data_IF_553939896106
#
_entry.id   IF_553939896106
#
_cell.length_a   1.000
_cell.length_b   1.000
_cell.length_c   1.000
_cell.angle_alpha   90.00
_cell.angle_beta   90.00
_cell.angle_gamma   90.00
#
_symmetry.space_group_name_H-M   'P 1'
#
loop_
_entity.id
_entity.type
_entity.pdbx_description
1 polymer ?
#
# COMPACT_ATOMS: atom_id res chain seq x y z
N UNK A 1 -10.44 15.37 19.24
CA UNK A 1 -10.04 14.50 18.94
C UNK A 1 -10.03 13.64 17.86
N UNK A 2 -10.49 14.67 16.93
CA UNK A 2 -10.76 14.33 15.39
C UNK A 2 -9.63 14.84 13.97
N UNK A 3 -9.02 15.72 14.69
CA UNK A 3 -7.89 16.26 14.02
C UNK A 3 -6.92 15.93 13.37
N UNK A 4 -6.57 14.96 14.46
CA UNK A 4 -5.21 14.06 13.92
C UNK A 4 -5.01 12.56 13.45
N UNK A 5 -6.23 12.22 12.73
CA UNK A 5 -5.98 11.36 12.18
C UNK A 5 -5.94 11.18 10.73
N UNK A 6 -6.59 12.27 10.31
CA UNK A 6 -6.57 12.44 8.42
C UNK A 6 -4.94 12.87 8.01
N UNK A 7 -4.22 13.53 9.62
CA UNK A 7 -2.63 13.78 9.02
C UNK A 7 -1.68 12.42 9.10
N UNK A 8 -2.64 11.55 9.45
CA UNK A 8 -1.45 10.22 9.91
C UNK A 8 -1.43 9.46 8.49
N UNK A 9 -2.63 9.11 8.04
CA UNK A 9 -2.56 8.78 6.52
C UNK A 9 -1.86 9.28 5.65
N UNK A 10 -1.27 9.80 5.45
CA UNK A 10 -0.31 10.92 5.05
C UNK A 10 0.86 10.65 5.00
N UNK A 11 1.22 11.03 6.15
CA UNK A 11 2.45 10.73 6.84
C UNK A 11 3.41 9.67 6.62
N UNK A 12 3.03 7.85 5.86
CA UNK A 12 3.40 6.87 5.14
C UNK A 12 3.56 6.84 3.91
N UNK A 13 3.05 7.61 3.12
CA UNK A 13 3.21 8.75 1.72
C UNK A 13 4.67 9.47 1.52
N UNK A 14 4.66 9.70 2.95
CA UNK A 14 5.74 10.37 2.89
C UNK A 14 7.18 10.50 3.22
N UNK A 15 6.66 9.47 4.12
CA UNK A 15 7.90 8.81 4.56
C UNK A 15 8.78 7.88 3.13
N UNK A 16 8.39 7.36 2.49
CA UNK A 16 8.69 6.75 0.98
C UNK A 16 9.46 8.28 0.25
N UNK A 17 8.94 9.40 0.46
CA UNK A 17 9.75 10.48 -0.30
C UNK A 17 11.00 11.12 0.24
N UNK A 18 10.89 10.92 1.56
CA UNK A 18 12.37 11.15 2.58
C UNK A 18 13.19 10.33 1.90
N UNK A 19 13.09 8.88 1.79
CA UNK A 19 14.16 7.84 1.98
C UNK A 19 14.54 7.95 0.07
N UNK A 20 13.73 8.39 -0.79
CA UNK A 20 13.69 8.61 -2.00
C UNK A 20 14.87 9.37 -2.82
N UNK A 21 14.65 10.67 -1.98
CA UNK A 21 15.69 11.72 -2.33
C UNK A 21 17.00 10.95 -2.00
N UNK A 22 17.55 10.34 -0.52
CA UNK A 22 18.51 10.32 -0.91
C UNK A 22 19.48 9.07 -1.43
N UNK A 23 18.52 8.40 -1.85
CA UNK A 23 19.36 7.23 -2.44
C UNK A 23 19.00 7.82 -4.39
N UNK A 24 18.15 8.40 -4.57
CA UNK A 24 18.63 9.52 -5.80
C UNK A 24 20.41 9.48 -6.39
N UNK A 25 20.44 10.40 -4.67
CA UNK A 25 22.07 10.72 -6.00
C UNK A 25 22.93 9.98 -5.99
N UNK A 26 23.04 8.36 -4.89
CA UNK A 26 23.86 7.53 -5.08
C UNK A 26 23.64 6.87 -6.41
N UNK A 27 22.23 6.36 -6.55
CA UNK A 27 21.78 5.51 -8.01
C UNK A 27 22.18 6.44 -9.05
N UNK A 28 22.33 7.54 -9.52
CA UNK A 28 22.91 8.03 -10.76
C UNK A 28 24.24 7.81 -11.25
N UNK A 29 25.02 7.32 -10.35
CA UNK A 29 26.63 6.94 -10.10
C UNK A 29 26.74 5.33 -10.67
N UNK A 30 25.89 4.78 -10.46
CA UNK A 30 26.24 3.46 -10.37
C UNK A 30 25.75 2.67 -11.31
N UNK A 31 24.38 2.80 -12.40
CA UNK A 31 24.27 1.82 -13.38
C UNK A 31 24.38 1.36 -14.86
N UNK A 32 25.70 1.61 -15.16
CA UNK A 32 25.87 0.75 -16.22
C UNK A 32 25.38 -0.23 -15.86
N UNK A 33 24.99 -1.24 -16.71
CA UNK A 33 24.94 -3.25 -16.58
C UNK A 33 23.90 -3.99 -15.73
N UNK A 34 23.23 -4.25 -16.10
CA UNK A 34 22.95 -5.60 -16.64
C UNK A 34 21.30 -5.83 -16.36
N UNK A 35 20.75 -7.12 -17.54
CA UNK A 35 19.25 -7.58 -17.64
C UNK A 35 19.00 -8.89 -16.66
N UNK A 36 17.78 -9.10 -16.63
CA UNK A 36 16.74 -10.05 -16.94
C UNK A 36 15.35 -9.80 -16.02
N UNK A 37 14.32 -9.74 -16.58
CA UNK A 37 13.09 -10.99 -17.03
C UNK A 37 12.92 -11.25 -15.44
N UNK A 38 11.50 -10.69 -15.47
CA UNK A 38 10.47 -11.93 -15.50
C UNK A 38 8.87 -10.83 -15.70
N UNK A 39 7.96 -11.69 -16.55
CA UNK A 39 6.68 -11.58 -17.14
C UNK A 39 6.13 -11.48 -16.05
N UNK A 40 4.66 -9.77 -15.84
CA UNK A 40 3.64 -9.77 -15.51
C UNK A 40 3.10 -9.31 -16.42
N UNK A 41 2.03 -9.84 -16.73
CA UNK A 41 1.00 -9.73 -18.14
C UNK A 41 0.18 -8.11 -17.72
N UNK A 42 0.88 -7.35 -17.83
CA UNK A 42 0.19 -5.85 -18.39
C UNK A 42 -0.12 -6.32 -19.95
N UNK A 43 -1.25 -5.70 -20.67
CA UNK A 43 -2.04 -5.66 -21.81
C UNK A 43 -1.17 -3.89 -22.13
N UNK A 44 -0.34 -3.19 -22.91
CA UNK A 44 -0.49 -1.84 -23.59
C UNK A 44 -1.07 -2.02 -25.05
N UNK A 45 -2.43 -1.31 -24.91
CA UNK A 45 -3.18 -1.57 -26.21
C UNK A 45 -3.56 -0.32 -26.76
N UNK A 46 -3.46 0.11 -27.61
CA UNK A 46 -3.86 1.50 -28.61
C UNK A 46 -2.70 2.90 -28.56
N UNK A 47 -1.94 2.85 -29.85
CA UNK A 47 -1.68 4.61 -29.42
C UNK A 47 -2.67 5.29 -30.24
N UNK A 48 -3.31 6.49 -29.76
CA UNK A 48 -3.08 7.92 -30.43
C UNK A 48 -2.31 8.54 -29.74
N UNK A 49 -1.32 8.58 -30.30
CA UNK A 49 -0.10 9.76 -30.76
C UNK A 49 0.39 10.21 -29.24
N UNK A 50 1.50 9.59 -28.56
CA UNK A 50 1.77 9.95 -27.20
C UNK A 50 0.75 9.23 -26.05
N UNK A 51 -0.10 9.24 -26.14
CA UNK A 51 -0.41 8.79 -25.42
C UNK A 51 -0.66 7.18 -24.79
N UNK A 52 -0.39 6.77 -23.84
CA UNK A 52 -0.12 5.21 -23.29
C UNK A 52 -1.66 5.09 -21.95
N UNK A 53 -2.68 3.71 -22.43
CA UNK A 53 -2.80 3.42 -21.28
C UNK A 53 -2.46 2.27 -20.56
N UNK A 54 -2.75 2.30 -19.25
CA UNK A 54 -2.26 1.58 -18.50
C UNK A 54 -3.91 1.02 -17.95
N UNK A 55 -3.63 -0.76 -17.46
CA UNK A 55 -5.21 -1.61 -17.48
C UNK A 55 -3.89 -2.54 -16.42
N UNK A 56 -4.59 -2.45 -14.88
CA UNK A 56 -4.37 -3.57 -14.12
C UNK A 56 -6.02 -4.49 -14.15
N UNK A 57 -6.27 -5.29 -14.53
CA UNK A 57 -6.96 -6.11 -14.23
C UNK A 57 -6.94 -6.73 -12.70
N UNK A 58 -6.16 -7.03 -12.57
CA UNK A 58 -5.34 -7.33 -10.96
C UNK A 58 -5.82 -6.30 -9.89
N UNK A 59 -6.16 -5.14 -9.88
CA UNK A 59 -6.65 -4.19 -9.12
C UNK A 59 -7.63 -3.57 -9.90
N UNK A 60 -7.76 -3.82 -11.06
CA UNK A 60 -9.56 -3.41 -11.25
C UNK A 60 -9.62 -1.95 -10.94
N UNK A 61 -8.48 -1.20 -12.09
CA UNK A 61 -8.62 0.16 -12.92
C UNK A 61 -7.44 0.22 -14.19
N UNK A 62 -7.83 1.65 -14.61
CA UNK A 62 -7.42 2.01 -15.91
C UNK A 62 -7.16 3.33 -15.80
N UNK A 63 -6.10 4.07 -15.95
CA UNK A 63 -6.15 5.22 -16.50
C UNK A 63 -4.70 5.38 -18.01
N UNK A 64 -5.04 6.47 -18.58
CA UNK A 64 -4.36 6.96 -19.79
C UNK A 64 -3.37 8.38 -19.27
N UNK A 65 -2.16 8.11 -19.69
CA UNK A 65 -0.95 8.78 -19.46
C UNK A 65 0.42 8.98 -20.40
N UNK A 66 1.22 9.71 -20.52
CA UNK A 66 2.11 9.90 -21.68
C UNK A 66 3.89 10.31 -21.08
N UNK A 67 3.67 11.46 -20.94
CA UNK A 67 5.14 11.90 -19.97
C UNK A 67 5.75 11.57 -18.94
N UNK A 68 4.83 11.32 -17.81
CA UNK A 68 5.11 10.33 -17.13
C UNK A 68 5.91 8.95 -16.82
N UNK A 69 6.64 8.59 -16.29
CA UNK A 69 7.56 7.59 -15.82
C UNK A 69 6.45 6.70 -14.77
N UNK A 70 6.02 5.57 -15.22
CA UNK A 70 5.42 5.02 -14.59
C UNK A 70 6.40 3.40 -14.11
N UNK A 71 6.11 3.35 -12.53
CA UNK A 71 6.55 2.71 -11.71
C UNK A 71 4.99 1.23 -11.34
N UNK A 72 5.09 0.12 -11.51
CA UNK A 72 4.08 -0.53 -10.97
C UNK A 72 4.37 -1.66 -10.18
N UNK A 73 5.75 -1.91 -9.71
CA UNK A 73 6.58 -2.89 -9.01
C UNK A 73 6.62 -2.56 -7.35
N UNK A 74 5.68 -1.80 -7.20
CA UNK A 74 5.30 -1.15 -5.72
C UNK A 74 5.07 -2.19 -4.73
N UNK A 75 5.70 -1.76 -3.41
CA UNK A 75 5.81 -3.10 -2.11
C UNK A 75 4.15 -1.94 -1.30
N UNK A 76 4.05 -3.05 -0.25
CA UNK A 76 2.82 -2.41 0.50
C UNK A 76 1.11 -2.50 0.26
N UNK A 77 0.56 -1.15 0.21
CA UNK A 77 -0.41 -0.47 -0.03
C UNK A 77 -0.41 0.14 -1.28
N UNK A 78 0.56 0.94 -2.16
CA UNK A 78 1.22 1.45 -3.26
C UNK A 78 1.47 0.76 -4.01
N UNK A 79 0.07 0.86 -5.53
CA UNK A 79 0.16 -0.07 -6.31
C UNK A 79 0.38 0.42 -7.79
N UNK A 80 0.69 1.82 -7.88
CA UNK A 80 1.59 2.27 -9.13
C UNK A 80 1.65 3.83 -8.36
N UNK A 81 2.70 4.15 -8.94
CA UNK A 81 3.67 5.32 -8.97
C UNK A 81 3.72 5.84 -10.32
N UNK A 82 3.55 6.62 -10.53
CA UNK A 82 3.68 7.65 -11.45
C UNK A 82 4.25 8.77 -11.23
N UNK A 83 5.79 9.10 -12.08
CA UNK A 83 6.95 10.30 -11.72
C UNK A 83 7.00 11.43 -12.94
N UNK A 84 7.26 12.52 -13.10
CA UNK A 84 7.31 13.51 -13.60
C UNK A 84 8.92 14.11 -13.35
N UNK A 85 9.49 14.32 -14.14
CA UNK A 85 10.67 14.87 -14.25
C UNK A 85 11.61 15.56 -13.63
N UNK A 86 10.05 16.71 -12.84
CA UNK A 86 10.73 17.67 -12.00
C UNK A 86 10.96 17.20 -10.41
N UNK A 87 10.16 15.57 -10.39
CA UNK A 87 10.14 14.84 -9.33
C UNK A 87 9.26 14.93 -8.69
N UNK A 88 8.04 15.70 -8.83
CA UNK A 88 6.31 15.29 -8.56
C UNK A 88 6.04 14.25 -9.14
N UNK A 89 5.18 14.05 -8.19
CA UNK A 89 4.30 12.66 -8.47
C UNK A 89 3.10 12.25 -7.85
N UNK A 90 2.53 11.25 -8.63
CA UNK A 90 1.32 11.21 -8.10
C UNK A 90 1.58 9.11 -7.99
N UNK A 91 0.48 9.10 -6.28
CA UNK A 91 0.79 7.29 -6.36
C UNK A 91 -0.72 6.96 -6.28
N UNK A 92 -0.57 5.88 -6.49
CA UNK A 92 -2.26 5.15 -6.34
C UNK A 92 -1.86 3.76 -5.41
N UNK A 93 -2.80 4.32 -4.05
CA UNK A 93 -3.33 3.01 -3.26
C UNK A 93 -4.23 2.51 -2.74
N UNK A 94 -4.23 1.48 -2.47
CA UNK A 94 -5.55 0.14 -2.47
C UNK A 94 -5.58 0.54 -0.88
N UNK A 95 -6.21 0.73 -0.21
CA UNK A 95 -6.77 0.35 1.07
C UNK A 95 -7.87 0.26 2.13
N UNK A 96 -7.86 -0.33 2.70
CA UNK A 96 -9.52 -0.94 3.83
C UNK A 96 -9.74 0.39 4.41
N UNK A 97 -10.96 0.89 5.13
CA UNK A 97 -11.16 1.59 5.13
C UNK A 97 -10.83 1.83 6.88
N UNK A 98 -10.36 2.90 7.14
CA UNK A 98 -10.31 2.89 8.90
C UNK A 98 -11.47 2.89 9.89
N UNK A 99 -10.74 2.29 11.05
CA UNK A 99 -11.92 1.90 12.05
C UNK A 99 -12.90 3.10 12.11
N UNK A 100 -12.56 3.65 12.50
CA UNK A 100 -13.82 5.31 12.14
C UNK A 100 -14.58 5.57 10.96
N UNK A 101 -13.88 4.98 9.86
CA UNK A 101 -14.77 5.16 8.59
C UNK A 101 -15.95 3.41 8.96
N UNK A 102 -16.90 3.79 9.70
CA UNK A 102 -17.84 2.89 9.53
C UNK A 102 -18.30 1.76 8.49
N UNK A 103 -18.62 3.15 7.18
CA UNK A 103 -18.86 2.46 5.93
C UNK A 103 -17.28 2.87 4.89
N UNK A 104 -16.85 2.69 4.19
CA UNK A 104 -15.99 3.12 3.19
C UNK A 104 -16.33 4.55 2.52
N UNK A 105 -17.72 4.55 2.31
CA UNK A 105 -18.07 5.92 2.42
C UNK A 105 -18.10 6.69 2.93
N UNK A 106 -18.01 7.11 3.66
CA UNK A 106 -17.83 8.02 5.14
C UNK A 106 -16.09 8.41 4.75
N UNK A 107 -15.62 7.93 4.21
CA UNK A 107 -14.52 8.68 3.71
C UNK A 107 -14.43 9.80 2.59
N UNK A 108 -15.27 9.58 1.71
CA UNK A 108 -15.97 10.48 0.39
C UNK A 108 -16.83 11.82 0.94
N UNK A 109 -17.64 11.42 1.98
CA UNK A 109 -18.08 12.36 2.94
C UNK A 109 -17.65 12.78 3.95
N UNK A 110 -16.45 12.53 4.63
CA UNK A 110 -15.44 13.12 5.55
C UNK A 110 -14.17 14.31 4.80
N UNK A 111 -13.60 13.40 4.15
CA UNK A 111 -12.87 13.96 3.99
C UNK A 111 -12.14 15.45 3.17
N UNK A 112 -11.27 16.24 4.50
CA UNK A 112 -10.90 17.47 4.40
C UNK A 112 -11.92 18.39 5.01
N UNK A 113 -13.35 17.62 5.42
CA UNK A 113 -14.31 18.65 5.19
C UNK A 113 -14.06 19.96 7.41
N UNK A 114 -12.53 19.36 7.68
CA UNK A 114 -12.24 20.03 9.15
C UNK A 114 -10.75 19.93 9.08
N UNK A 115 -9.94 19.63 8.22
CA UNK A 115 -8.83 19.56 8.20
C UNK A 115 -7.96 20.83 8.17
N UNK A 116 -8.83 22.26 7.94
CA UNK A 116 -8.31 23.53 7.91
C UNK A 116 -6.89 23.71 6.82
N UNK A 117 -7.04 22.85 6.04
CA UNK A 117 -5.85 23.06 4.62
C UNK A 117 -6.66 24.11 3.93
N UNK A 118 -6.28 24.95 2.72
CA UNK A 118 -6.85 25.88 2.25
C UNK A 118 -7.17 24.70 1.01
N UNK A 119 -8.53 24.79 0.43
CA UNK A 119 -8.93 23.63 -0.37
C UNK A 119 -9.90 24.52 -1.64
N UNK A 120 -9.15 24.13 -2.81
CA UNK A 120 -9.52 24.81 -4.25
C UNK A 120 -10.34 24.30 -4.78
N UNK A 121 -10.93 23.14 -4.82
CA UNK A 121 -11.72 21.79 -4.79
C UNK A 121 -12.37 20.83 -3.92
N UNK A 122 -13.52 20.39 -3.77
CA UNK A 122 -13.64 19.37 -2.83
C UNK A 122 -15.45 18.46 -3.93
N UNK A 123 -15.27 18.06 -4.54
CA UNK A 123 -16.45 17.67 -5.19
C UNK A 123 -16.74 16.67 -5.05
N UNK A 124 -17.79 16.04 -4.62
CA UNK A 124 -18.44 14.48 -4.53
C UNK A 124 -18.98 13.97 -5.97
N UNK A 125 -18.84 12.93 -6.61
CA UNK A 125 -19.53 12.78 -7.69
C UNK A 125 -19.22 11.11 -7.68
N UNK A 126 -19.97 10.40 -8.95
CA UNK A 126 -19.69 9.23 -9.10
C UNK A 126 -18.69 8.74 -10.42
N UNK A 127 -17.77 8.00 -10.12
CA UNK A 127 -16.43 7.57 -11.01
C UNK A 127 -17.15 6.46 -11.44
N UNK A 128 -18.41 6.13 -12.90
CA UNK A 128 -19.04 5.00 -13.48
C UNK A 128 -20.28 5.03 -12.28
N UNK A 129 -20.17 4.19 -11.42
CA UNK A 129 -21.21 3.41 -10.34
C UNK A 129 -21.06 3.52 -9.20
N UNK A 130 -19.21 4.03 -9.03
CA UNK A 130 -18.59 3.58 -7.75
C UNK A 130 -18.78 5.44 -6.87
N UNK A 131 -18.97 5.24 -5.87
CA UNK A 131 -18.92 6.53 -4.94
C UNK A 131 -17.73 7.21 -5.10
N UNK A 132 -17.24 8.61 -5.22
CA UNK A 132 -15.94 9.00 -5.53
C UNK A 132 -15.90 10.47 -5.00
N UNK A 133 -14.43 10.94 -4.90
CA UNK A 133 -14.23 12.33 -4.12
C UNK A 133 -13.41 12.92 -5.00
N UNK A 134 -12.90 14.00 -5.78
CA UNK A 134 -12.11 14.77 -6.10
C UNK A 134 -12.07 16.21 -5.37
N UNK A 135 -10.74 16.03 -4.80
CA UNK A 135 -9.99 16.85 -4.01
C UNK A 135 -8.63 17.34 -4.06
N UNK A 136 -9.06 18.79 -4.22
CA UNK A 136 -7.66 19.83 -4.49
C UNK A 136 -7.28 20.70 -3.15
N UNK A 137 -6.15 20.57 -2.47
CA UNK A 137 -5.59 21.43 -1.48
C UNK A 137 -4.70 22.22 -1.83
N UNK A 138 -3.86 22.88 -0.73
CA UNK A 138 -2.27 22.80 -0.30
C UNK A 138 -2.03 22.63 0.91
N UNK A 139 -1.33 21.99 0.78
CA UNK A 139 -0.32 21.74 2.52
C UNK A 139 0.89 22.03 2.36
N UNK A 140 1.36 22.66 3.53
CA UNK A 140 3.08 22.76 3.72
C UNK A 140 3.52 21.89 4.03
N UNK A 141 4.81 21.05 3.76
CA UNK A 141 5.29 20.14 4.45
C UNK A 141 6.87 20.54 4.68
N UNK A 142 7.20 20.38 5.53
CA UNK A 142 8.92 21.01 6.16
C UNK A 142 9.47 22.05 5.26
N UNK A 143 8.26 23.33 5.47
CA UNK A 143 8.18 24.81 4.77
C UNK A 143 7.76 24.48 3.10
N UNK A 144 7.99 23.80 2.91
CA UNK A 144 7.96 23.68 0.98
C UNK A 144 5.95 23.82 0.71
N UNK A 145 5.17 24.57 0.24
CA UNK A 145 4.42 24.30 0.47
C UNK A 145 3.88 23.59 -1.33
N UNK A 146 3.45 22.54 -1.21
CA UNK A 146 2.47 21.59 -1.83
C UNK A 146 1.60 21.56 -2.04
N UNK A 147 1.07 21.48 -3.58
CA UNK A 147 -0.25 21.65 -4.26
C UNK A 147 -0.66 20.20 -4.36
N UNK A 148 -1.48 19.15 -3.80
CA UNK A 148 -2.36 17.77 -3.61
C UNK A 148 -3.25 18.03 -4.45
N UNK A 149 -3.58 16.81 -5.33
CA UNK A 149 -5.06 16.85 -5.54
C UNK A 149 -5.29 15.01 -5.62
N UNK A 150 -6.23 14.70 -5.02
CA UNK A 150 -6.85 13.63 -4.24
C UNK A 150 -8.07 13.04 -5.57
N UNK A 151 -8.16 12.32 -6.09
CA UNK A 151 -8.98 11.62 -6.60
C UNK A 151 -9.18 10.42 -6.28
N UNK A 152 -9.98 9.72 -5.09
CA UNK A 152 -10.44 9.11 -4.26
C UNK A 152 -11.75 8.00 -4.75
N UNK A 153 -11.85 6.87 -4.90
CA UNK A 153 -12.81 6.24 -5.28
C UNK A 153 -13.53 4.75 -4.31
N UNK A 154 -14.29 4.36 -3.90
CA UNK A 154 -15.06 3.25 -3.20
C UNK A 154 -15.23 1.83 -4.11
N UNK A 155 -14.61 0.91 -3.86
CA UNK A 155 -15.34 -0.11 -4.37
C UNK A 155 -14.68 -1.71 -3.96
N UNK A 156 -15.56 -2.82 -3.94
CA UNK A 156 -15.64 -3.57 -3.29
C UNK A 156 -15.04 -3.54 -1.55
N UNK A 157 -15.81 -2.86 -0.78
CA UNK A 157 -15.20 -2.01 0.44
C UNK A 157 -13.63 -1.60 0.72
N UNK A 158 -12.81 -0.85 -0.69
CA UNK A 158 -11.49 -0.42 -0.45
C UNK A 158 -11.91 0.72 -1.09
N UNK A 159 -11.11 1.50 -0.35
CA UNK A 159 -10.72 3.36 -1.12
C UNK A 159 -9.45 2.91 -1.81
N UNK A 160 -9.70 3.60 -3.08
CA UNK A 160 -8.91 3.20 -4.21
C UNK A 160 -8.45 5.35 -4.04
N UNK A 161 -6.76 5.26 -3.94
CA UNK A 161 -6.67 6.72 -3.53
C UNK A 161 -5.38 6.93 -4.78
N UNK A 162 -5.93 7.76 -5.50
CA UNK A 162 -4.94 8.25 -6.65
C UNK A 162 -4.79 9.85 -5.96
N UNK A 163 -3.24 10.10 -5.49
CA UNK A 163 -2.50 11.25 -4.99
C UNK A 163 -1.68 11.75 -5.94
N UNK A 164 -1.73 12.73 -6.21
CA UNK A 164 -0.75 14.05 -7.00
C UNK A 164 -0.51 15.04 -5.90
N UNK A 165 1.02 14.78 -6.30
CA UNK A 165 1.44 15.95 -5.15
C UNK A 165 3.11 16.55 -5.85
N UNK A 166 2.39 17.80 -5.81
CA UNK A 166 3.12 18.68 -6.14
C UNK A 166 3.51 19.78 -5.88
N UNK A 167 4.89 20.56 -6.21
CA UNK A 167 5.43 21.81 -5.68
C UNK A 167 4.52 23.18 -6.01
N UNK A 168 3.74 23.90 -5.30
CA UNK A 168 3.12 24.97 -5.69
C UNK A 168 3.52 25.54 -6.63
N UNK A 169 4.96 25.82 -6.54
CA UNK A 169 5.37 26.78 -7.63
C UNK A 169 5.63 26.15 -8.98
N UNK A 170 5.17 25.04 -9.72
CA UNK A 170 5.32 24.81 -10.52
C UNK A 170 4.21 23.86 -11.06
N UNK A 171 2.95 23.96 -10.30
CA UNK A 171 1.58 23.48 -10.50
C UNK A 171 1.35 23.83 -12.24
N UNK A 172 1.86 25.09 -12.20
CA UNK A 172 0.85 25.43 -13.95
C UNK A 172 1.82 24.54 -15.17
N UNK A 173 3.18 24.39 -14.60
CA UNK A 173 3.65 23.61 -15.83
C UNK A 173 3.28 22.22 -16.03
N UNK A 174 3.18 21.49 -14.73
CA UNK A 174 3.21 19.77 -14.68
C UNK A 174 1.86 19.50 -14.06
N UNK A 175 1.01 20.30 -13.74
CA UNK A 175 -0.63 19.55 -13.65
C UNK A 175 -1.91 18.83 -15.02
N UNK A 176 -1.17 20.18 -15.82
CA UNK A 176 -1.53 19.56 -17.26
C UNK A 176 -1.74 17.82 -17.74
N UNK A 177 0.27 17.08 -17.22
CA UNK A 177 0.70 15.70 -17.38
C UNK A 177 -0.11 15.18 -16.37
N UNK A 178 -0.55 15.35 -15.36
CA UNK A 178 -1.43 14.42 -14.08
C UNK A 178 -3.14 14.65 -14.49
N UNK A 179 -3.77 15.76 -14.76
CA UNK A 179 -4.79 15.85 -15.14
C UNK A 179 -5.20 15.03 -16.43
N UNK A 180 -4.21 14.45 -17.28
CA UNK A 180 -4.85 13.36 -18.00
C UNK A 180 -5.01 12.09 -17.67
N UNK A 181 -4.07 11.70 -16.38
CA UNK A 181 -4.74 10.47 -15.74
C UNK A 181 -5.75 10.99 -14.72
N UNK A 182 -5.86 11.86 -14.31
CA UNK A 182 -6.97 12.35 -13.54
C UNK A 182 -8.52 12.35 -14.11
N UNK A 183 -8.78 12.48 -14.99
CA UNK A 183 -9.46 12.49 -16.04
C UNK A 183 -9.96 11.42 -16.79
N UNK A 184 -8.70 10.57 -16.99
CA UNK A 184 -9.29 9.49 -17.86
C UNK A 184 -9.30 7.81 -16.61
N UNK A 185 -8.78 8.31 -15.20
CA UNK A 185 -9.39 6.84 -14.32
C UNK A 185 -10.19 6.64 -14.04
N UNK A 186 -10.80 5.29 -14.37
CA UNK A 186 -11.51 4.83 -13.94
C UNK A 186 -11.44 3.52 -13.24
N UNK A 187 -12.60 3.13 -12.79
CA UNK A 187 -12.48 1.37 -12.01
C UNK A 187 -13.45 0.29 -13.45
N UNK A 188 -12.73 -0.92 -13.01
CA UNK A 188 -13.35 -1.89 -13.66
C UNK A 188 -14.44 -2.37 -13.69
N UNK A 189 -15.45 -3.07 -13.87
CA UNK A 189 -16.64 -3.89 -13.16
C UNK A 189 -16.02 -4.73 -12.61
N UNK A 190 -15.10 -5.61 -12.94
CA UNK A 190 -14.41 -6.49 -12.49
C UNK A 190 -14.37 -6.51 -11.03
N UNK A 191 -14.71 -7.98 -9.95
CA UNK A 191 -14.75 -8.02 -8.59
C UNK A 191 -13.42 -7.80 -8.33
N UNK A 192 -12.48 -7.35 -7.77
CA UNK A 192 -11.42 -7.50 -7.10
C UNK A 192 -10.84 -8.02 -5.49
N UNK A 193 -10.55 -8.99 -5.51
CA UNK A 193 -10.27 -9.96 -3.98
C UNK A 193 -9.04 -8.86 -3.70
N UNK A 194 -8.83 -7.81 -3.28
CA UNK A 194 -7.39 -7.51 -2.45
C UNK A 194 -6.73 -8.34 -1.80
N UNK A 195 -7.42 -9.33 -0.89
CA UNK A 195 -6.83 -10.28 -0.03
C UNK A 195 -6.13 -11.34 -0.64
N UNK A 196 -7.09 -12.05 -1.34
CA UNK A 196 -6.11 -12.78 -2.29
C UNK A 196 -5.13 -12.49 -3.17
N UNK A 197 -5.00 -11.02 -3.98
CA UNK A 197 -3.93 -10.77 -4.50
C UNK A 197 -2.80 -10.25 -3.16
N UNK A 198 -3.24 -9.97 -2.17
CA UNK A 198 -2.10 -10.22 -0.95
C UNK A 198 -1.27 -11.16 -0.74
N UNK A 199 -2.06 -12.36 -0.96
CA UNK A 199 -1.84 -13.69 -1.03
C UNK A 199 -0.72 -14.43 -1.34
N UNK A 200 -0.87 -13.66 -2.97
CA UNK A 200 0.22 -14.08 -3.73
C UNK A 200 1.49 -13.43 -4.30
N UNK A 201 1.39 -12.26 -2.86
CA UNK A 201 2.66 -11.74 -2.49
C UNK A 201 3.46 -12.85 -1.77
N UNK A 202 2.49 -14.18 -0.77
CA UNK A 202 3.51 -14.83 -0.45
C UNK A 202 3.86 -16.11 -1.57
N UNK A 203 4.82 -16.78 -1.00
CA UNK A 203 5.50 -18.02 -1.62
C UNK A 203 4.36 -18.86 -1.69
N UNK A 204 4.05 -19.94 -2.86
CA UNK A 204 3.39 -21.23 -3.05
C UNK A 204 3.37 -21.70 -1.81
N UNK A 205 4.47 -21.71 -1.66
CA UNK A 205 5.24 -22.62 -0.15
C UNK A 205 4.64 -22.23 1.17
N UNK A 206 4.31 -21.06 1.67
CA UNK A 206 3.86 -20.57 2.63
C UNK A 206 2.63 -21.63 3.54
N UNK A 207 3.05 -22.06 4.68
CA UNK A 207 1.85 -22.98 5.25
C UNK A 207 0.82 -22.19 6.26
N UNK A 208 -0.13 -21.77 4.86
CA UNK A 208 -1.26 -21.06 5.36
C UNK A 208 -2.16 -21.90 6.48
N UNK A 209 -2.16 -23.50 6.47
CA UNK A 209 -2.81 -24.15 7.78
C UNK A 209 -2.53 -24.49 8.58
N UNK A 210 -1.04 -24.07 8.75
CA UNK A 210 -0.14 -23.90 10.24
C UNK A 210 -0.27 -22.85 10.78
N UNK A 211 -0.13 -21.84 9.79
CA UNK A 211 -0.17 -20.15 10.35
C UNK A 211 -0.74 -19.46 9.36
N UNK A 212 -2.29 -19.45 9.78
CA UNK A 212 -3.27 -18.23 9.07
C UNK A 212 -2.61 -16.88 9.64
N UNK A 213 -2.95 -15.81 8.46
CA UNK A 213 -2.77 -14.44 8.39
C UNK A 213 -3.77 -13.85 9.34
N UNK A 214 -3.91 -13.20 10.13
CA UNK A 214 -5.24 -12.85 11.34
C UNK A 214 -4.99 -10.91 10.22
N UNK A 215 -6.28 -10.62 10.06
CA UNK A 215 -6.71 -8.87 10.58
C UNK A 215 -5.53 -8.65 9.29
N UNK A 216 -5.25 -9.20 8.46
CA UNK A 216 -4.15 -8.37 7.24
C UNK A 216 -4.92 -6.93 6.81
N UNK A 217 -4.16 -5.40 6.73
CA UNK A 217 -4.87 -4.60 6.46
C UNK A 217 -3.58 -4.12 5.43
N UNK A 218 -2.57 -4.42 5.24
CA UNK A 218 -1.41 -4.95 3.82
C UNK A 218 -0.19 -5.39 4.21
N UNK A 219 0.06 -6.04 3.34
CA UNK A 219 1.33 -6.64 3.05
C UNK A 219 2.61 -6.27 2.92
N UNK A 220 3.62 -5.59 4.01
CA UNK A 220 4.46 -4.26 4.01
C UNK A 220 5.93 -4.98 3.12
N UNK A 221 5.88 -6.40 3.46
CA UNK A 221 7.46 -6.74 2.91
C UNK A 221 7.43 -8.29 3.37
N UNK A 222 7.62 -9.17 2.16
CA UNK A 222 8.14 -10.73 2.42
C UNK A 222 9.57 -10.55 2.31
N UNK A 223 10.40 -11.53 2.87
CA UNK A 223 11.62 -12.18 2.37
C UNK A 223 11.54 -13.73 2.45
N UNK A 224 12.02 -14.51 1.18
CA UNK A 224 12.44 -15.30 0.63
C UNK A 224 11.10 -16.46 0.08
N UNK A 225 11.71 -16.10 -1.13
CA UNK A 225 11.07 -16.91 -2.34
C UNK A 225 9.96 -18.47 -2.02
N UNK A 226 10.75 -19.16 -1.11
CA UNK A 226 10.23 -20.38 -0.67
C UNK A 226 11.00 -21.04 0.30
N UNK A 227 10.11 -21.14 1.37
CA UNK A 227 10.54 -22.26 2.73
C UNK A 227 11.42 -22.85 2.47
N UNK A 228 11.31 -24.00 1.16
CA UNK A 228 12.14 -25.29 0.78
C UNK A 228 13.32 -24.78 0.37
N UNK A 229 13.66 -23.47 -0.43
CA UNK A 229 14.62 -23.03 -0.87
C UNK A 229 15.46 -21.97 -0.04
N UNK A 230 14.81 -20.99 0.47
CA UNK A 230 15.43 -19.96 1.15
C UNK A 230 15.81 -20.20 2.78
N UNK A 231 15.26 -21.35 3.49
CA UNK A 231 15.33 -21.77 4.05
C UNK A 231 14.99 -21.11 5.76
N UNK A 232 14.14 -19.52 5.56
CA UNK A 232 13.70 -18.96 6.30
C UNK A 232 12.92 -18.26 5.65
N UNK A 233 11.55 -17.80 5.99
CA UNK A 233 10.39 -16.71 5.41
C UNK A 233 10.56 -15.89 6.52
N UNK A 234 10.29 -14.77 5.96
CA UNK A 234 10.04 -13.50 6.78
C UNK A 234 8.43 -12.80 6.12
N UNK A 235 7.44 -12.96 6.80
CA UNK A 235 6.51 -12.35 6.39
C UNK A 235 6.01 -10.40 7.37
N UNK A 236 6.31 -9.76 7.33
CA UNK A 236 5.61 -8.63 7.89
C UNK A 236 4.72 -7.72 7.22
N UNK A 237 3.63 -7.20 8.25
CA UNK A 237 2.39 -6.91 7.77
C UNK A 237 1.94 -6.29 8.28
N UNK A 238 1.12 -4.91 7.98
CA UNK A 238 0.38 -4.54 9.04
C UNK A 238 -1.41 -4.37 9.38
N UNK A 239 -2.02 -4.46 10.90
CA UNK A 239 -3.20 -4.72 11.04
C UNK A 239 -3.89 -3.69 11.61
N UNK A 240 -4.76 -3.05 11.98
CA UNK A 240 -5.58 -2.14 12.83
C UNK A 240 -6.79 -2.73 13.90
N UNK A 241 -6.45 -4.18 13.70
CA UNK A 241 -7.00 -4.66 15.04
C UNK A 241 -5.92 -4.62 16.35
N UNK A 242 -6.88 -4.88 17.45
CA UNK A 242 -5.94 -4.47 18.68
C UNK A 242 -5.38 -5.37 18.76
N UNK A 243 -3.97 -5.19 19.19
CA UNK A 243 -2.75 -6.04 19.83
C UNK A 243 -2.96 -7.45 20.34
N UNK A 244 -3.98 -7.00 21.53
CA UNK A 244 -4.74 -8.18 22.13
C UNK A 244 -5.05 -9.39 22.02
N UNK A 245 -6.04 -8.69 20.75
CA UNK A 245 -6.97 -9.88 19.65
C UNK A 245 -5.95 -10.56 18.72
N UNK A 246 -5.08 -9.62 17.94
CA UNK A 246 -4.29 -10.62 17.12
C UNK A 246 -2.88 -11.43 18.11
N UNK A 247 -2.84 -10.88 19.27
CA UNK A 247 -1.85 -11.78 20.20
C UNK A 247 -2.67 -13.34 20.51
N UNK A 248 -4.18 -13.26 20.98
CA UNK A 248 -5.00 -14.18 21.31
C UNK A 248 -5.59 -14.92 19.88
N UNK A 249 -5.32 -14.44 19.09
CA UNK A 249 -5.12 -15.54 17.89
C UNK A 249 -4.25 -16.20 17.84
N UNK A 250 -3.01 -15.50 17.55
CA UNK A 250 -1.91 -16.50 17.43
C UNK A 250 -1.91 -17.60 18.20
N UNK A 251 -2.25 -16.59 19.67
CA UNK A 251 -1.96 -17.61 21.37
C UNK A 251 -3.04 -19.14 20.87
N UNK A 252 -4.09 -18.73 20.15
CA UNK A 252 -4.22 -20.05 19.94
C UNK A 252 -4.23 -20.69 18.92
N UNK A 253 -3.49 -20.04 17.94
CA UNK A 253 -2.94 -20.99 16.54
C UNK A 253 -1.92 -22.03 17.43
N UNK A 254 -1.12 -21.45 18.07
CA UNK A 254 0.25 -21.90 18.53
C UNK A 254 0.00 -22.81 19.89
N UNK A 255 -1.68 -23.21 20.12
CA UNK A 255 -1.57 -23.37 21.62
C UNK A 255 -1.16 -25.36 21.89
N UNK A 256 -0.60 -25.79 20.55
CA UNK A 256 0.00 -27.24 20.53
C UNK A 256 1.48 -27.24 19.91
N UNK A 257 2.35 -25.85 20.20
CA UNK A 257 2.92 -26.03 19.73
C UNK A 257 4.28 -26.42 20.29
N UNK A 258 5.44 -27.09 20.21
CA UNK A 258 6.60 -27.53 21.15
C UNK A 258 7.29 -26.25 21.33
N UNK A 259 7.92 -26.68 23.02
CA UNK A 259 8.56 -24.97 23.27
C UNK A 259 8.09 -23.65 22.84
N UNK A 260 6.53 -23.83 22.78
CA UNK A 260 6.01 -22.56 23.09
C UNK A 260 6.26 -21.69 24.69
N UNK A 261 6.77 -20.32 24.11
CA UNK A 261 7.43 -19.19 24.58
C UNK A 261 6.13 -17.97 24.41
N UNK A 262 5.33 -17.66 24.87
CA UNK A 262 4.43 -16.07 25.05
C UNK A 262 5.40 -15.34 26.16
N UNK A 263 5.46 -13.91 25.67
CA UNK A 263 6.34 -13.04 26.16
C UNK A 263 5.38 -12.06 26.30
N UNK A 264 4.51 -11.21 27.09
CA UNK A 264 3.27 -10.65 27.04
C UNK A 264 2.39 -10.56 25.98
N UNK A 265 2.29 -9.72 25.46
CA UNK A 265 0.94 -9.44 24.31
C UNK A 265 2.06 -9.44 22.98
N UNK A 266 3.45 -8.84 23.13
CA UNK A 266 4.33 -8.49 21.99
C UNK A 266 4.99 -9.84 21.13
N UNK A 267 5.27 -11.18 21.69
CA UNK A 267 5.67 -11.88 20.86
C UNK A 267 5.36 -13.60 21.66
N UNK A 268 5.55 -14.96 20.33
CA UNK A 268 4.79 -16.11 20.62
C UNK A 268 5.79 -16.53 19.73
N UNK A 269 6.66 -17.52 20.27
CA UNK A 269 7.54 -18.22 19.68
C UNK A 269 7.21 -19.72 19.60
N UNK A 270 7.62 -20.91 18.79
CA UNK A 270 7.64 -22.21 19.22
C UNK A 270 7.76 -23.37 17.79
N UNK A 271 7.42 -24.36 17.85
CA UNK A 271 7.28 -25.14 16.68
C UNK A 271 5.81 -25.91 16.55
N UNK A 272 5.75 -25.81 15.18
CA UNK A 272 4.53 -25.96 14.92
C UNK A 272 4.27 -26.56 13.10
N UNK A 273 4.00 -28.27 12.96
CA UNK A 273 3.86 -28.96 12.60
C UNK A 273 5.66 -28.27 11.54
N UNK A 274 6.11 -29.24 12.10
CA UNK A 274 7.66 -29.07 11.77
C UNK A 274 8.41 -27.68 11.26
N UNK A 275 7.83 -26.40 11.67
CA UNK A 275 8.10 -25.20 11.69
C UNK A 275 8.51 -24.34 12.80
N UNK A 276 9.85 -24.23 12.82
CA UNK A 276 10.39 -22.93 14.00
C UNK A 276 9.71 -21.99 13.14
N UNK A 277 8.43 -20.98 13.97
CA UNK A 277 7.88 -20.14 13.82
C UNK A 277 8.23 -19.03 14.58
N UNK A 278 8.22 -17.75 14.86
CA UNK A 278 8.48 -16.75 15.32
C UNK A 278 7.43 -15.49 15.35
N UNK A 279 6.74 -15.34 16.36
CA UNK A 279 5.93 -13.64 15.74
C UNK A 279 5.71 -12.84 16.44
N UNK A 280 5.95 -11.60 16.16
CA UNK A 280 6.18 -10.03 17.03
C UNK A 280 5.24 -8.91 16.57
N UNK A 281 4.49 -8.60 17.58
CA UNK A 281 3.61 -7.84 17.43
C UNK A 281 4.13 -6.71 18.01
N UNK A 282 4.54 -4.79 17.01
CA UNK A 282 5.00 -3.91 17.54
C UNK A 282 3.19 -3.26 17.13
N UNK A 283 3.48 -2.25 18.06
CA UNK A 283 2.06 -1.13 18.74
C UNK A 283 2.66 0.23 18.13
N UNK A 284 2.24 0.90 16.98
CA UNK A 284 2.56 2.04 16.34
C UNK A 284 1.47 3.40 16.81
N UNK A 285 1.87 4.08 18.27
CA UNK A 285 0.42 4.27 19.07
C UNK A 285 0.18 5.52 18.22
N UNK A 286 0.94 6.36 17.54
CA UNK A 286 0.86 7.36 16.86
C UNK A 286 -0.44 7.30 15.41
N UNK A 287 -0.23 6.34 14.77
CA UNK A 287 -1.39 5.54 13.88
C UNK A 287 -2.31 4.48 13.95
N UNK A 288 -2.41 3.62 15.20
CA UNK A 288 -3.39 3.07 16.22
C UNK A 288 -3.44 1.66 14.88
N UNK A 289 -2.06 1.62 14.48
CA UNK A 289 -1.38 0.26 13.73
C UNK A 289 -0.93 -0.26 14.28
N UNK A 290 -0.88 -1.98 13.91
CA UNK A 290 0.01 -2.65 14.52
C UNK A 290 0.99 -3.88 13.55
N UNK A 291 1.85 -3.39 13.82
CA UNK A 291 2.90 -4.32 12.73
C UNK A 291 3.24 -5.66 13.16
N UNK A 292 2.57 -6.87 12.60
CA UNK A 292 3.13 -8.45 12.80
C UNK A 292 4.33 -8.72 11.96
N UNK A 293 5.02 -9.33 12.60
CA UNK A 293 6.10 -9.75 12.03
C UNK A 293 6.25 -11.42 12.70
N UNK A 294 6.34 -12.02 11.10
CA UNK A 294 6.20 -13.76 11.35
C UNK A 294 7.00 -14.40 10.48
N UNK A 295 8.13 -14.60 11.28
CA UNK A 295 9.37 -15.38 10.58
C UNK A 295 8.95 -17.00 10.48
N UNK A 296 9.45 -18.00 9.77
CA UNK A 296 8.89 -19.30 9.91
C UNK A 296 10.47 -19.47 9.34
N UNK A 297 10.84 -20.84 9.83
CA UNK A 297 11.85 -21.30 9.47
C UNK A 297 11.55 -23.22 9.37
N UNK A 298 12.00 -23.81 8.52
CA UNK A 298 11.99 -25.21 8.59
C UNK A 298 12.63 -26.39 9.91
N UNK A 299 12.28 -26.84 10.27
CA UNK A 299 13.18 -27.35 11.45
C UNK A 299 14.04 -28.07 11.21
N UNK A 300 15.64 -27.92 11.09
CA UNK A 300 17.17 -28.89 10.62
C UNK A 300 16.59 -30.13 11.28
N UNK A 301 16.80 -30.89 10.04
CA UNK A 301 16.56 -32.04 10.71
C UNK A 301 17.93 -32.62 11.03
N UNK A 302 18.31 -33.22 12.20
CA UNK A 302 19.72 -33.32 12.33
C UNK A 302 19.85 -34.83 11.43
N UNK A 303 21.00 -34.35 10.99
CA UNK A 303 21.35 -35.74 10.35
C UNK A 303 22.60 -36.09 11.17
#
# INVERSE_FOLDING_TARGET
>A
MKRIHLQVLFILGLTVFLNSCSKLVELIKSEGEKKSVDKTESKLEGSQQGQKEYISTKFGFAFKYDKLILNDKLQGNDVVELKHISGDKAVLSITKPDAWQKNPEDYIKMAYKDSGDKIYLRKEFKLGKFPALLAELTRSVMKIKMRIIELAAVKDGYIYSFVVTMDEKNVDDVRKEFDLVINSFRLLDTKVNIEDVWKEKLPSDFPHDVLPLYAVDEIYWVSGDSLKNSRELTVVYDSKEKQEKIFNHFSSVMSGAEGLVKNGTYSISGTKSGYSININIESFQYIDKRRVRIEISPLKVAR
#
